data_IF_444214537586
#
_entry.id   IF_444214537586
#
_cell.length_a   1.000
_cell.length_b   1.000
_cell.length_c   1.000
_cell.angle_alpha   90.00
_cell.angle_beta   90.00
_cell.angle_gamma   90.00
#
_symmetry.space_group_name_H-M   'P 1'
#
loop_
_entity.id
_entity.type
_entity.pdbx_description
1 polymer ?
#
# COMPACT_ATOMS: atom_id res chain seq x y z
N UNK A 1 -29.73 -46.05 -34.27
CA UNK A 1 -31.05 -45.86 -34.52
C UNK A 1 -32.20 -46.16 -34.01
N UNK A 2 -32.71 -45.46 -33.66
CA UNK A 2 -34.60 -45.44 -32.80
C UNK A 2 -35.11 -46.43 -31.73
N UNK A 3 -35.52 -46.41 -30.74
CA UNK A 3 -36.81 -45.56 -30.60
C UNK A 3 -36.92 -45.36 -28.66
N UNK A 4 -37.56 -44.18 -28.27
CA UNK A 4 -38.18 -44.03 -27.21
C UNK A 4 -39.05 -45.28 -26.36
N UNK A 5 -38.99 -44.81 -25.19
CA UNK A 5 -40.73 -45.32 -24.54
C UNK A 5 -40.52 -44.80 -23.38
N UNK A 6 -41.30 -43.64 -23.09
CA UNK A 6 -41.71 -43.20 -21.27
C UNK A 6 -42.75 -43.78 -20.95
N UNK A 7 -42.88 -44.05 -19.49
CA UNK A 7 -43.92 -44.05 -18.87
C UNK A 7 -43.60 -43.74 -17.42
N UNK A 8 -45.01 -42.74 -17.25
CA UNK A 8 -45.41 -42.52 -16.36
C UNK A 8 -46.33 -43.02 -15.33
N UNK A 9 -46.04 -43.06 -13.44
CA UNK A 9 -47.01 -43.20 -12.81
C UNK A 9 -47.24 -42.83 -11.04
N UNK A 10 -47.29 -42.03 -10.52
CA UNK A 10 -48.57 -42.25 -9.47
C UNK A 10 -47.90 -42.73 -7.84
N UNK A 11 -47.79 -41.04 -6.82
CA UNK A 11 -48.47 -41.08 -5.90
C UNK A 11 -48.01 -42.34 -4.55
N UNK A 12 -47.65 -41.77 -3.46
CA UNK A 12 -48.44 -41.96 -2.00
C UNK A 12 -47.87 -41.18 -0.86
N UNK A 13 -48.93 -40.16 -0.17
CA UNK A 13 -48.48 -39.51 0.76
C UNK A 13 -48.56 -40.38 2.01
N UNK A 14 -47.80 -39.77 2.82
CA UNK A 14 -47.71 -39.30 4.14
C UNK A 14 -47.34 -38.77 5.16
N UNK A 15 -47.74 -37.73 5.94
CA UNK A 15 -48.10 -36.98 6.70
C UNK A 15 -46.74 -36.57 7.70
N UNK A 16 -46.36 -35.82 7.96
CA UNK A 16 -45.68 -35.37 9.51
C UNK A 16 -45.35 -34.07 9.97
N UNK A 17 -46.38 -33.80 11.19
CA UNK A 17 -46.39 -32.06 11.86
C UNK A 17 -45.31 -31.75 12.24
N UNK A 18 -45.14 -30.13 12.02
CA UNK A 18 -44.51 -29.28 13.22
C UNK A 18 -43.32 -29.71 14.09
N UNK A 19 -42.39 -28.73 13.64
CA UNK A 19 -42.30 -27.75 14.76
C UNK A 19 -41.58 -26.51 14.45
N UNK A 20 -41.97 -25.47 14.59
CA UNK A 20 -42.02 -24.11 14.51
C UNK A 20 -40.93 -22.87 14.73
N UNK A 21 -40.00 -22.98 14.21
CA UNK A 21 -39.01 -21.47 14.03
C UNK A 21 -39.32 -20.21 13.43
N UNK A 22 -39.65 -19.14 14.00
CA UNK A 22 -40.27 -18.12 13.82
C UNK A 22 -39.23 -17.45 13.05
N UNK A 23 -39.61 -17.05 11.39
CA UNK A 23 -38.67 -15.82 10.61
C UNK A 23 -39.54 -15.04 10.92
N UNK A 24 -38.37 -13.88 11.23
CA UNK A 24 -38.93 -12.35 10.82
C UNK A 24 -39.42 -12.25 9.63
N UNK A 25 -40.54 -11.19 9.62
CA UNK A 25 -41.18 -11.15 9.03
C UNK A 25 -40.72 -9.96 7.86
N UNK A 26 -40.12 -9.83 6.46
CA UNK A 26 -39.41 -8.72 5.84
C UNK A 26 -40.96 -8.02 5.27
N UNK A 27 -40.75 -6.92 5.99
CA UNK A 27 -41.16 -5.30 6.22
C UNK A 27 -40.71 -5.40 4.85
N UNK A 28 -41.99 -5.43 3.76
CA UNK A 28 -42.09 -4.48 2.84
C UNK A 28 -42.92 -3.10 2.79
N UNK A 29 -41.61 -2.31 2.64
CA UNK A 29 -41.68 -1.42 2.18
C UNK A 29 -41.81 -0.49 0.70
N UNK A 30 -42.85 0.09 0.33
CA UNK A 30 -43.08 0.35 -0.97
C UNK A 30 -41.78 1.07 -1.86
N UNK A 31 -41.15 0.60 -2.16
CA UNK A 31 -40.02 1.11 -2.94
C UNK A 31 -38.83 1.08 -2.45
N UNK A 32 -38.44 -0.16 -1.55
CA UNK A 32 -36.92 -0.62 -0.50
C UNK A 32 -37.48 -1.95 0.29
N UNK A 33 -36.32 -3.07 -0.21
CA UNK A 33 -35.84 -4.23 0.68
C UNK A 33 -35.13 -4.50 1.59
N UNK A 34 -35.24 -4.12 3.04
CA UNK A 34 -34.65 -4.37 4.04
C UNK A 34 -33.68 -5.72 4.10
N UNK A 35 -32.51 -5.74 3.46
CA UNK A 35 -31.59 -6.85 4.00
C UNK A 35 -30.48 -7.26 2.06
N UNK A 36 -30.46 -6.02 1.41
CA UNK A 36 -30.32 -6.29 0.04
C UNK A 36 -28.71 -5.84 -0.01
N UNK A 37 -28.04 -5.07 1.15
CA UNK A 37 -26.99 -4.34 1.69
C UNK A 37 -26.81 -3.17 0.78
N UNK A 38 -27.93 -2.56 0.65
CA UNK A 38 -27.97 -1.22 -0.12
C UNK A 38 -28.93 -0.34 0.76
N UNK A 39 -28.58 1.02 1.55
CA UNK A 39 -29.37 1.85 1.89
C UNK A 39 -29.72 2.88 1.10
N UNK A 40 -31.12 2.39 0.40
CA UNK A 40 -31.53 3.23 -0.63
C UNK A 40 -33.25 3.66 -0.43
N UNK A 41 -33.98 4.52 -0.91
CA UNK A 41 -35.00 4.65 -1.08
C UNK A 41 -35.68 5.54 0.19
N UNK A 42 -36.65 4.55 1.24
CA UNK A 42 -37.17 5.03 2.35
C UNK A 42 -36.32 4.44 3.23
N UNK A 43 -34.84 3.72 2.83
CA UNK A 43 -34.33 3.13 3.99
C UNK A 43 -33.53 4.07 4.97
N UNK A 44 -33.76 3.84 6.49
CA UNK A 44 -32.60 4.20 7.25
C UNK A 44 -31.85 3.96 7.97
N UNK A 45 -31.49 3.88 9.10
CA UNK A 45 -30.72 3.00 9.97
C UNK A 45 -31.87 2.67 11.24
N UNK A 46 -33.09 3.29 11.50
CA UNK A 46 -34.38 3.27 12.34
C UNK A 46 -34.70 2.01 10.98
N UNK A 47 -34.91 1.68 9.98
CA UNK A 47 -35.85 0.91 9.69
C UNK A 47 -35.40 -0.46 9.09
N UNK A 48 -34.06 -0.09 8.47
CA UNK A 48 -33.19 -1.36 7.92
C UNK A 48 -31.69 -0.76 8.51
N UNK A 49 -32.05 -1.10 9.81
CA UNK A 49 -30.25 -0.96 10.39
C UNK A 49 -29.55 -1.94 9.74
N UNK A 50 -29.63 -3.32 9.39
CA UNK A 50 -28.91 -4.18 8.88
C UNK A 50 -28.37 -3.53 7.25
N UNK A 51 -28.67 -2.69 6.59
CA UNK A 51 -28.21 -2.09 5.37
C UNK A 51 -27.66 -0.56 5.89
N UNK A 52 -28.40 -0.07 6.32
CA UNK A 52 -28.04 1.76 6.91
C UNK A 52 -27.69 1.88 8.14
N UNK A 53 -27.39 1.06 9.48
CA UNK A 53 -26.61 1.29 10.15
C UNK A 53 -24.92 1.76 9.84
N UNK A 54 -24.12 2.84 10.38
CA UNK A 54 -22.72 2.85 10.21
C UNK A 54 -22.03 2.38 10.74
N UNK A 55 -21.18 1.27 9.99
CA UNK A 55 -19.95 0.71 10.59
C UNK A 55 -19.68 1.10 12.09
N UNK A 56 -19.67 0.25 13.19
CA UNK A 56 -19.24 0.31 14.16
C UNK A 56 -18.06 1.19 14.43
N UNK A 57 -17.59 2.29 14.07
CA UNK A 57 -16.27 2.96 14.24
C UNK A 57 -15.32 2.41 15.20
N UNK A 58 -16.55 2.01 16.05
CA UNK A 58 -15.54 1.96 17.93
C UNK A 58 -14.87 0.92 18.39
N UNK A 59 -15.07 -0.38 17.21
CA UNK A 59 -14.17 -1.28 17.19
C UNK A 59 -12.57 -0.80 17.59
N UNK A 60 -11.76 -1.36 18.34
CA UNK A 60 -10.15 -0.88 18.27
C UNK A 60 -9.94 -2.06 16.88
N UNK A 61 -8.82 -1.36 15.78
CA UNK A 61 -7.77 -2.17 15.05
C UNK A 61 -7.83 -3.38 16.29
N UNK A 62 -8.49 -4.24 16.08
CA UNK A 62 -8.46 -5.58 16.53
C UNK A 62 -7.50 -6.40 16.40
N UNK A 63 -6.13 -6.60 17.10
CA UNK A 63 -5.48 -7.41 17.02
C UNK A 63 -6.23 -9.03 16.36
N UNK A 64 -5.07 -9.94 15.65
CA UNK A 64 -5.61 -10.95 15.26
C UNK A 64 -6.58 -11.94 15.88
N UNK A 65 -8.62 -12.03 15.60
CA UNK A 65 -9.01 -12.52 15.99
C UNK A 65 -10.83 -11.92 15.89
N UNK A 66 -11.49 -13.16 15.68
CA UNK A 66 -12.15 -14.25 15.72
C UNK A 66 -12.75 -14.08 13.73
N UNK A 67 -12.53 -15.10 13.43
CA UNK A 67 -12.55 -14.90 11.70
C UNK A 67 -11.92 -15.73 10.82
N UNK A 68 -10.10 -16.01 11.19
CA UNK A 68 -9.88 -16.21 10.13
C UNK A 68 -9.81 -17.81 9.62
N UNK A 69 -9.87 -18.04 8.53
CA UNK A 69 -9.85 -19.83 7.89
C UNK A 69 -8.61 -20.19 8.53
N UNK A 70 -9.38 -21.82 9.13
CA UNK A 70 -8.49 -22.56 9.35
C UNK A 70 -7.07 -22.37 9.41
N UNK A 71 -6.47 -22.28 10.42
CA UNK A 71 -5.06 -21.88 10.78
C UNK A 71 -3.94 -22.69 9.63
N UNK A 72 -3.12 -21.78 8.73
CA UNK A 72 -2.97 -22.39 7.89
C UNK A 72 -1.39 -22.78 8.54
N UNK A 73 -0.85 -23.46 8.05
CA UNK A 73 0.46 -23.89 8.82
C UNK A 73 1.58 -23.00 7.92
N UNK A 74 1.48 -21.82 7.38
CA UNK A 74 2.47 -20.94 6.46
C UNK A 74 1.89 -20.02 7.11
N UNK A 75 2.73 -18.99 8.13
CA UNK A 75 2.92 -17.44 8.34
C UNK A 75 2.11 -16.72 7.24
N UNK A 76 1.29 -15.71 7.32
CA UNK A 76 0.89 -15.04 6.30
C UNK A 76 1.93 -14.01 6.07
N UNK A 77 1.88 -12.94 5.04
CA UNK A 77 2.84 -12.35 4.23
C UNK A 77 2.00 -10.78 4.66
N UNK A 78 2.80 -10.05 5.16
CA UNK A 78 2.12 -8.22 5.08
C UNK A 78 2.21 -7.87 4.09
N UNK A 79 1.18 -7.46 3.31
CA UNK A 79 0.73 -6.53 2.19
C UNK A 79 0.87 -5.37 2.70
N UNK A 80 1.83 -4.15 2.10
CA UNK A 80 1.15 -2.81 1.99
C UNK A 80 1.64 -2.02 0.32
N UNK A 81 1.06 -1.11 0.46
CA UNK A 81 0.75 -0.31 -1.01
C UNK A 81 1.70 0.89 -0.76
N UNK A 82 2.75 1.46 -1.11
CA UNK A 82 3.40 2.61 -0.80
C UNK A 82 2.88 3.60 -2.17
N UNK A 83 2.34 4.42 -1.90
CA UNK A 83 2.09 5.82 -3.48
C UNK A 83 2.90 6.99 -3.21
N UNK A 84 3.76 6.82 -3.64
CA UNK A 84 4.48 8.02 -4.28
C UNK A 84 4.04 9.19 -4.58
N UNK A 85 3.28 10.20 -3.78
CA UNK A 85 2.66 11.81 -4.49
C UNK A 85 3.42 12.89 -4.50
N UNK A 86 3.78 12.19 -5.60
CA UNK A 86 4.83 13.67 -6.32
C UNK A 86 4.70 13.47 -8.07
N UNK A 87 4.56 14.76 -8.61
CA UNK A 87 5.02 13.95 -10.09
C UNK A 87 6.44 14.77 -10.45
N UNK A 88 7.26 14.96 -11.75
CA UNK A 88 8.61 15.79 -11.86
C UNK A 88 8.68 16.54 -11.15
N UNK A 89 9.96 17.22 -10.85
CA UNK A 89 10.13 18.00 -10.05
C UNK A 89 10.02 18.36 -8.44
N UNK A 90 9.18 17.29 -7.67
CA UNK A 90 8.82 17.62 -6.34
C UNK A 90 7.96 18.53 -5.80
N UNK A 91 7.88 19.58 -6.71
CA UNK A 91 7.40 21.04 -6.17
C UNK A 91 5.76 21.32 -6.50
N UNK A 92 4.98 20.49 -6.99
CA UNK A 92 3.52 20.39 -7.55
C UNK A 92 2.72 20.02 -6.37
N UNK A 93 1.50 20.80 -6.42
CA UNK A 93 0.91 21.56 -7.18
C UNK A 93 0.72 22.85 -7.31
N UNK A 94 1.96 23.50 -6.56
CA UNK A 94 2.60 24.65 -6.71
C UNK A 94 3.22 25.22 -8.14
N UNK A 95 3.63 25.89 -8.67
CA UNK A 95 4.28 26.71 -9.62
C UNK A 95 5.85 26.55 -9.18
N UNK A 96 6.45 26.42 -9.88
CA UNK A 96 8.11 26.33 -10.10
C UNK A 96 8.64 27.29 -9.00
N UNK A 97 7.49 28.59 -8.39
CA UNK A 97 8.28 29.48 -7.55
C UNK A 97 7.99 28.87 -5.99
N UNK A 98 6.66 28.03 -6.33
CA UNK A 98 6.21 27.91 -5.01
C UNK A 98 5.44 28.85 -4.04
N UNK A 99 4.74 29.96 -5.09
CA UNK A 99 3.98 31.26 -4.70
C UNK A 99 2.86 31.24 -4.92
N UNK A 100 1.81 30.54 -6.33
CA UNK A 100 1.01 29.84 -6.86
C UNK A 100 0.52 28.77 -7.22
N UNK A 101 -0.74 28.16 -6.81
CA UNK A 101 -1.12 26.95 -7.21
C UNK A 101 -1.68 26.74 -8.33
N UNK A 102 -0.96 25.93 -9.49
CA UNK A 102 -1.92 25.57 -10.17
C UNK A 102 -3.13 24.40 -10.02
N UNK A 103 -4.34 24.91 -9.98
CA UNK A 103 -5.35 24.79 -9.55
C UNK A 103 -5.26 23.67 -10.91
N UNK A 104 -5.37 23.04 -11.63
CA UNK A 104 -5.47 22.44 -13.11
C UNK A 104 -4.89 20.55 -12.35
N UNK A 105 -3.35 20.95 -12.09
CA UNK A 105 -2.62 20.13 -11.65
C UNK A 105 -3.39 19.15 -10.08
N UNK A 106 -3.61 20.86 -9.54
CA UNK A 106 -4.13 20.15 -8.26
C UNK A 106 -5.31 19.06 -8.00
N UNK A 107 -6.56 19.71 -8.96
CA UNK A 107 -7.35 18.91 -9.60
C UNK A 107 -7.25 17.40 -9.79
N UNK A 108 -6.52 17.70 -10.67
CA UNK A 108 -6.03 15.87 -11.32
C UNK A 108 -5.16 15.31 -10.31
N UNK A 109 -4.49 15.80 -9.23
CA UNK A 109 -3.68 14.78 -8.61
C UNK A 109 -4.44 14.69 -7.35
N UNK A 110 -5.61 15.65 -6.83
CA UNK A 110 -6.85 14.90 -6.74
C UNK A 110 -7.50 13.89 -6.90
N UNK A 111 -7.95 13.98 -8.07
CA UNK A 111 -8.66 12.72 -8.96
C UNK A 111 -8.03 11.35 -8.56
N UNK A 112 -6.46 11.61 -9.17
CA UNK A 112 -5.64 10.21 -8.71
C UNK A 112 -5.72 9.76 -7.75
N UNK A 113 -5.20 10.74 -6.79
CA UNK A 113 -5.19 10.22 -5.04
C UNK A 113 -7.35 9.63 -4.40
N UNK A 114 -7.84 10.19 -4.96
CA UNK A 114 -9.17 9.85 -4.64
C UNK A 114 -9.53 8.86 -5.46
N UNK A 115 -9.10 8.34 -6.80
CA UNK A 115 -9.42 7.07 -7.51
C UNK A 115 -8.97 5.68 -7.11
N UNK A 116 -7.53 6.31 -6.46
CA UNK A 116 -6.76 4.98 -6.00
C UNK A 116 -7.34 4.68 -4.57
N UNK A 117 -7.71 5.56 -3.73
CA UNK A 117 -8.13 5.74 -2.61
C UNK A 117 -9.63 4.73 -2.28
N UNK A 118 -10.43 4.94 -3.52
CA UNK A 118 -11.95 4.20 -3.37
C UNK A 118 -11.71 2.97 -3.61
N UNK A 119 -10.55 2.50 -4.76
CA UNK A 119 -10.01 1.39 -5.03
C UNK A 119 -9.64 0.44 -3.57
N UNK A 120 -8.79 1.28 -2.83
CA UNK A 120 -8.50 0.42 -1.59
C UNK A 120 -8.91 0.39 -0.50
N UNK A 121 -10.01 1.64 -0.08
CA UNK A 121 -11.23 1.60 0.31
C UNK A 121 -12.26 -0.29 0.22
N UNK A 122 -12.06 -0.32 -0.94
CA UNK A 122 -13.30 -1.22 -1.58
C UNK A 122 -12.66 -2.91 -0.94
N UNK A 123 -10.89 -2.95 -0.45
CA UNK A 123 -10.94 -3.89 0.02
C UNK A 123 -10.22 -3.75 0.99
N UNK A 124 -10.42 -2.60 2.31
CA UNK A 124 -9.80 -2.03 3.42
C UNK A 124 -8.53 -2.50 3.18
N UNK A 125 -8.12 -1.77 2.24
CA UNK A 125 -5.97 -2.46 2.26
C UNK A 125 -6.05 -0.82 2.59
N UNK A 126 -5.29 -0.33 3.52
CA UNK A 126 -4.27 0.84 3.69
C UNK A 126 -3.63 0.93 2.95
N UNK A 127 -3.48 2.14 2.68
CA UNK A 127 -2.06 2.72 1.74
C UNK A 127 -1.00 3.89 2.48
N UNK A 128 -0.03 3.24 2.20
CA UNK A 128 0.85 4.55 2.62
C UNK A 128 1.33 5.55 1.40
N UNK A 129 0.91 6.91 1.57
CA UNK A 129 1.13 8.20 0.63
C UNK A 129 2.53 8.67 1.06
N UNK A 130 2.98 8.80 0.85
CA UNK A 130 4.65 8.92 0.33
C UNK A 130 4.60 10.80 -0.42
N UNK A 131 4.62 12.06 0.43
CA UNK A 131 4.45 12.88 -0.61
C UNK A 131 5.89 13.93 -0.33
N UNK A 132 5.85 14.19 -1.14
CA UNK A 132 7.40 15.39 -1.07
C UNK A 132 6.77 16.64 -0.91
N UNK A 133 7.26 17.81 -0.11
CA UNK A 133 7.61 19.31 0.09
C UNK A 133 6.38 20.08 -0.47
N UNK A 134 6.41 20.06 -1.98
CA UNK A 134 5.64 20.82 -3.04
C UNK A 134 4.76 20.53 -2.81
N UNK A 135 4.43 19.04 -2.60
CA UNK A 135 2.95 18.55 -2.45
C UNK A 135 2.57 18.48 -1.21
N UNK A 136 3.08 18.08 -0.06
CA UNK A 136 2.63 18.43 1.18
C UNK A 136 1.72 19.99 1.17
N UNK A 137 2.65 20.81 1.26
CA UNK A 137 2.67 22.40 1.17
C UNK A 137 0.91 22.64 0.04
N UNK A 138 1.09 22.21 -1.07
CA UNK A 138 0.55 22.78 -2.13
C UNK A 138 -0.94 22.02 -1.83
N UNK A 139 -1.33 20.98 -1.35
CA UNK A 139 -2.34 20.18 -0.83
C UNK A 139 -3.11 20.79 -0.02
N UNK A 140 -2.35 21.04 1.05
CA UNK A 140 -2.69 21.44 2.38
C UNK A 140 -3.36 22.94 2.36
N UNK A 141 -2.64 23.52 1.29
CA UNK A 141 -3.08 25.45 1.61
C UNK A 141 -4.27 25.19 0.22
N UNK A 142 -4.47 24.24 -0.54
CA UNK A 142 -5.70 24.17 -1.43
C UNK A 142 -6.74 23.66 -0.78
N UNK A 143 -6.81 22.64 -0.07
CA UNK A 143 -7.80 21.70 0.69
C UNK A 143 -8.46 22.32 2.21
N UNK A 144 -7.39 23.62 2.49
CA UNK A 144 -7.69 23.85 3.45
C UNK A 144 -7.46 22.91 4.99
N UNK A 145 -8.29 23.17 6.03
CA UNK A 145 -8.64 22.48 6.99
C UNK A 145 -9.00 20.92 7.14
N UNK A 146 -9.72 20.64 5.65
CA UNK A 146 -10.28 19.27 5.32
C UNK A 146 -9.51 18.98 4.52
N UNK A 147 -7.88 19.01 4.06
CA UNK A 147 -7.74 18.31 2.87
C UNK A 147 -7.66 16.96 2.28
N UNK A 148 -7.38 16.83 1.51
CA UNK A 148 -6.95 15.41 1.31
C UNK A 148 -6.38 14.47 1.90
N UNK A 149 -5.16 14.96 2.51
CA UNK A 149 -4.31 14.03 3.25
C UNK A 149 -4.84 13.62 4.37
N UNK A 150 -5.32 14.64 5.17
CA UNK A 150 -6.25 14.31 6.14
C UNK A 150 -7.43 12.86 6.16
N UNK A 151 -8.27 13.34 5.59
CA UNK A 151 -9.18 12.14 4.81
C UNK A 151 -8.98 11.04 4.99
N UNK A 152 -7.24 11.14 3.54
CA UNK A 152 -6.64 9.73 3.95
C UNK A 152 -6.52 8.87 5.32
N UNK A 153 -5.94 9.91 6.28
CA UNK A 153 -5.59 9.62 8.03
C UNK A 153 -6.80 8.84 8.51
N UNK A 154 -7.95 9.74 8.16
CA UNK A 154 -9.11 9.67 8.93
C UNK A 154 -9.82 8.14 8.34
N UNK A 155 -9.90 7.75 6.93
CA UNK A 155 -9.91 6.05 6.59
C UNK A 155 -9.11 5.39 7.12
N UNK A 156 -8.23 5.24 7.56
CA UNK A 156 -7.12 4.72 7.97
C UNK A 156 -5.74 4.08 7.16
N UNK A 157 -5.44 5.06 6.13
CA UNK A 157 -4.53 4.83 5.49
C UNK A 157 -2.91 5.88 6.29
N UNK A 158 -2.13 5.78 5.71
CA UNK A 158 -1.09 6.39 6.55
C UNK A 158 -0.37 7.21 5.70
N UNK A 159 0.30 9.06 5.93
CA UNK A 159 0.57 10.01 5.07
C UNK A 159 2.22 10.37 5.62
N UNK A 160 3.33 9.84 4.75
CA UNK A 160 4.52 9.80 5.28
C UNK A 160 5.46 10.80 4.28
N UNK A 161 6.79 10.84 4.52
CA UNK A 161 7.69 12.05 3.99
C UNK A 161 8.02 10.81 2.72
N UNK A 162 8.28 11.70 1.39
CA UNK A 162 9.28 11.66 0.64
C UNK A 162 10.32 12.55 0.41
N UNK A 163 11.50 11.70 0.02
CA UNK A 163 12.52 13.09 -0.46
C UNK A 163 13.14 12.24 -1.31
N UNK A 164 14.07 13.03 -2.20
CA UNK A 164 14.72 12.29 -3.44
C UNK A 164 16.04 12.87 -3.04
N UNK A 165 16.57 13.98 -1.81
CA UNK A 165 17.47 14.82 -1.69
C UNK A 165 16.98 14.99 -0.20
N UNK A 166 18.25 14.56 0.85
CA UNK A 166 18.85 14.62 1.96
C UNK A 166 18.19 15.94 2.65
N UNK A 167 18.38 16.95 2.05
CA UNK A 167 17.86 18.37 2.18
C UNK A 167 16.72 19.00 2.24
N UNK A 168 15.71 18.03 1.51
CA UNK A 168 14.34 17.78 1.60
C UNK A 168 13.49 17.10 2.33
N UNK A 169 14.34 16.31 3.26
CA UNK A 169 13.49 15.25 4.42
C UNK A 169 13.05 16.11 5.40
N UNK A 170 13.78 17.17 6.10
CA UNK A 170 12.84 18.17 6.93
C UNK A 170 12.17 19.40 6.50
N UNK A 171 12.63 19.69 5.39
CA UNK A 171 11.45 20.67 4.69
C UNK A 171 9.75 20.05 4.48
N UNK A 172 9.85 18.51 4.27
CA UNK A 172 9.18 18.09 3.68
C UNK A 172 8.29 17.80 5.43
N UNK A 173 9.18 16.99 6.20
CA UNK A 173 8.24 16.80 7.76
C UNK A 173 7.80 18.23 8.02
N UNK A 174 8.05 19.34 8.11
CA UNK A 174 8.09 20.63 8.37
C UNK A 174 6.38 20.86 8.18
N UNK A 175 6.76 20.57 7.11
CA UNK A 175 5.76 21.26 6.18
C UNK A 175 4.02 19.92 6.69
N UNK A 176 3.85 18.68 6.74
CA UNK A 176 3.18 17.86 7.03
C UNK A 176 3.06 17.88 8.54
N UNK A 177 4.05 18.76 9.54
CA UNK A 177 3.81 18.74 10.74
C UNK A 177 3.10 20.23 11.14
N UNK A 178 3.30 21.19 10.38
CA UNK A 178 3.09 22.42 10.35
C UNK A 178 1.66 23.16 9.41
N UNK A 179 2.12 23.07 8.14
CA UNK A 179 1.08 23.40 7.62
C UNK A 179 -0.16 22.37 7.54
N UNK A 180 -0.06 20.68 7.40
CA UNK A 180 -0.96 20.11 7.70
C UNK A 180 -1.51 19.72 8.93
N UNK A 181 -0.80 19.34 9.94
CA UNK A 181 -0.85 18.87 11.29
C UNK A 181 -0.99 17.67 11.37
N UNK A 182 -0.10 17.00 10.37
CA UNK A 182 -0.12 15.35 10.18
C UNK A 182 1.72 15.34 10.85
N UNK A 183 1.51 14.45 11.93
CA UNK A 183 3.32 13.82 12.62
C UNK A 183 3.40 12.53 11.85
N UNK A 184 4.18 12.29 10.67
CA UNK A 184 4.79 11.24 9.83
C UNK A 184 6.13 10.90 10.84
N UNK A 185 5.64 9.26 10.50
CA UNK A 185 6.28 8.18 10.84
C UNK A 185 7.38 7.92 10.27
N UNK A 186 6.55 7.61 9.40
CA UNK A 186 7.56 6.67 7.57
C UNK A 186 7.81 7.91 6.73
N UNK A 187 9.26 7.26 6.56
CA UNK A 187 9.72 8.28 5.20
C UNK A 187 9.97 7.25 4.17
N UNK A 188 10.79 7.85 3.16
CA UNK A 188 11.34 7.32 1.42
C UNK A 188 11.79 7.91 1.12
N UNK A 189 12.58 7.38 -0.39
CA UNK A 189 13.26 8.24 -1.14
C UNK A 189 14.34 8.87 -1.43
N UNK A 190 15.04 8.25 0.26
CA UNK A 190 16.48 8.44 0.56
C UNK A 190 17.56 7.77 -0.60
N UNK A 191 17.00 6.63 -1.31
CA UNK A 191 18.58 5.78 -2.00
C UNK A 191 18.30 6.62 -3.34
N UNK A 192 17.55 7.63 -3.69
CA UNK A 192 17.80 8.78 -5.06
C UNK A 192 19.53 9.18 -4.52
N UNK A 193 19.24 10.17 -3.45
CA UNK A 193 20.73 10.80 -3.24
C UNK A 193 21.83 10.13 -3.19
N UNK A 194 21.36 8.83 -2.53
CA UNK A 194 22.90 7.78 -2.58
C UNK A 194 22.77 7.54 -3.61
N UNK A 195 22.31 7.27 -4.64
CA UNK A 195 22.24 7.09 -5.64
C UNK A 195 23.47 7.75 -6.75
N UNK A 196 23.03 9.15 -6.87
CA UNK A 196 23.43 10.60 -7.27
C UNK A 196 25.09 10.75 -6.70
N UNK A 197 25.29 10.54 -5.47
CA UNK A 197 26.56 10.67 -4.89
C UNK A 197 26.94 9.15 -4.96
N UNK A 198 26.60 8.35 -5.14
CA UNK A 198 27.18 7.20 -5.68
C UNK A 198 27.98 6.56 -6.79
N UNK A 199 27.25 7.39 -8.02
CA UNK A 199 27.39 7.60 -9.10
C UNK A 199 29.02 8.21 -9.22
N UNK A 200 29.24 9.33 -8.37
CA UNK A 200 30.52 10.05 -8.40
C UNK A 200 31.27 10.06 -7.18
N UNK A 201 30.94 9.38 -6.44
CA UNK A 201 31.75 8.84 -5.59
C UNK A 201 31.97 7.63 -4.41
N UNK A 202 31.34 6.69 -5.37
CA UNK A 202 31.75 5.09 -4.70
C UNK A 202 30.49 4.72 -4.04
N UNK A 203 30.48 3.03 -3.39
CA UNK A 203 29.82 2.40 -2.59
C UNK A 203 30.28 3.63 -1.24
N UNK A 204 31.37 3.86 -0.65
CA UNK A 204 31.30 4.72 0.74
C UNK A 204 30.42 6.29 0.34
N UNK A 205 30.28 6.75 -0.80
CA UNK A 205 29.60 8.08 -0.66
C UNK A 205 28.14 7.73 -0.64
N UNK A 206 27.65 6.55 -1.05
CA UNK A 206 26.78 5.97 -1.06
C UNK A 206 25.99 5.42 0.27
N UNK A 207 26.49 5.18 1.23
CA UNK A 207 26.94 4.66 2.61
C UNK A 207 26.85 6.00 3.12
N UNK A 208 27.43 6.89 3.22
CA UNK A 208 27.67 8.06 3.76
C UNK A 208 26.04 8.98 4.03
N UNK A 209 25.89 9.05 2.54
CA UNK A 209 24.43 9.74 2.29
C UNK A 209 23.29 9.07 2.82
N UNK A 210 23.09 7.90 2.81
CA UNK A 210 22.16 6.80 3.57
C UNK A 210 22.33 7.32 5.25
N UNK A 211 23.23 6.90 5.90
CA UNK A 211 23.85 7.24 7.28
C UNK A 211 23.03 8.57 7.54
N UNK A 212 23.72 9.49 6.76
CA UNK A 212 22.99 11.32 6.86
C UNK A 212 21.03 11.47 6.97
N UNK A 213 20.75 10.77 5.48
CA UNK A 213 19.55 11.06 5.71
C UNK A 213 18.60 10.19 6.70
N UNK A 214 19.09 8.91 7.31
CA UNK A 214 18.69 7.92 8.01
C UNK A 214 18.96 8.78 9.74
N UNK A 215 19.86 9.26 9.85
CA UNK A 215 19.92 10.07 10.73
C UNK A 215 19.01 11.30 11.41
N UNK A 216 19.35 12.14 9.96
CA UNK A 216 18.09 13.38 10.00
C UNK A 216 16.71 12.57 9.93
N UNK A 217 16.23 11.44 9.22
CA UNK A 217 14.70 11.33 9.59
C UNK A 217 14.64 10.21 10.90
N UNK A 218 15.56 9.93 11.68
CA UNK A 218 15.21 9.52 13.01
C UNK A 218 15.26 10.81 14.27
N UNK A 219 16.09 11.99 13.94
CA UNK A 219 15.87 13.08 14.88
C UNK A 219 14.70 14.07 14.54
N UNK A 220 13.93 13.79 13.96
CA UNK A 220 12.76 14.43 13.60
C UNK A 220 11.36 13.29 13.85
N UNK A 221 11.69 11.54 14.32
CA UNK A 221 11.01 10.59 15.01
C UNK A 221 10.31 10.22 13.47
N UNK A 222 10.93 10.49 12.36
CA UNK A 222 10.67 9.46 11.14
C UNK A 222 11.41 8.16 11.55
N UNK A 223 11.09 6.89 11.58
CA UNK A 223 11.97 5.75 12.30
C UNK A 223 11.30 4.72 11.49
N UNK A 224 10.80 4.88 10.26
CA UNK A 224 10.16 3.84 9.48
C UNK A 224 10.66 4.47 8.72
N UNK A 225 11.30 3.11 7.09
CA UNK A 225 11.90 3.85 5.96
C UNK A 225 11.28 2.76 5.06
N UNK A 226 10.51 3.21 3.92
CA UNK A 226 10.43 2.17 3.07
C UNK A 226 11.26 2.57 2.00
N UNK A 227 11.94 1.79 1.18
CA UNK A 227 12.93 1.65 0.75
C UNK A 227 12.99 0.79 -0.72
N UNK A 228 13.52 1.09 -1.82
CA UNK A 228 13.55 -0.05 -2.49
C UNK A 228 15.03 -0.42 -3.53
N UNK A 229 15.14 -1.54 -2.22
CA UNK A 229 16.49 -1.85 -2.14
C UNK A 229 17.07 -3.08 -2.84
N UNK A 230 15.82 -4.11 -3.12
CA UNK A 230 15.78 -5.38 -3.95
C UNK A 230 15.27 -5.34 -5.16
N UNK A 231 15.60 -5.98 -6.22
CA UNK A 231 16.83 -6.97 -6.32
C UNK A 231 17.73 -6.13 -6.97
N UNK A 232 18.79 -5.35 -6.66
CA UNK A 232 19.27 -4.32 -7.75
C UNK A 232 21.00 -4.53 -8.99
N UNK A 233 21.00 -5.97 -8.60
CA UNK A 233 22.71 -5.60 -9.16
C UNK A 233 22.94 -4.14 -9.31
N UNK A 234 23.81 -4.05 -10.76
CA UNK A 234 24.61 -2.54 -10.70
C UNK A 234 23.44 -1.48 -11.00
N UNK A 235 21.79 -1.91 -10.73
CA UNK A 235 21.01 -0.74 -11.03
C UNK A 235 20.79 -0.13 -9.51
N UNK A 236 21.02 -1.07 -8.45
CA UNK A 236 21.23 -0.18 -7.35
C UNK A 236 22.38 -0.12 -6.42
N UNK A 237 22.94 1.07 -6.31
CA UNK A 237 24.19 1.60 -5.53
C UNK A 237 24.32 0.64 -4.26
N UNK A 238 23.13 0.78 -3.69
CA UNK A 238 23.10 0.10 -2.16
C UNK A 238 23.18 -1.45 -2.16
N UNK A 239 23.72 -2.03 -3.44
CA UNK A 239 23.20 -3.47 -3.46
C UNK A 239 25.00 -3.38 -3.90
N UNK A 240 25.59 -2.72 -4.57
CA UNK A 240 26.86 -2.71 -4.64
C UNK A 240 27.25 -2.82 -3.36
N UNK A 241 27.04 -1.77 -2.55
CA UNK A 241 27.73 -1.57 -0.96
C UNK A 241 27.27 -2.75 -0.03
N UNK A 242 25.98 -2.96 -0.34
CA UNK A 242 25.39 -4.28 0.74
C UNK A 242 25.66 -5.56 -0.06
N UNK A 243 25.77 -5.84 -1.02
CA UNK A 243 26.14 -7.74 -1.65
C UNK A 243 26.98 -8.63 -1.21
N UNK A 244 27.56 -8.25 -0.70
CA UNK A 244 28.42 -9.43 0.58
C UNK A 244 27.58 -9.54 1.67
N UNK A 245 26.78 -8.68 2.22
CA UNK A 245 26.10 -8.62 3.66
C UNK A 245 24.99 -9.01 3.49
N UNK A 246 24.17 -8.68 2.04
CA UNK A 246 22.68 -9.31 1.75
C UNK A 246 23.07 -11.35 1.79
N UNK A 247 22.17 -11.58 2.96
CA UNK A 247 22.03 -13.55 2.60
C UNK A 247 22.87 -13.77 3.41
N UNK A 248 23.34 -13.42 4.45
CA UNK A 248 23.65 -14.10 5.85
C UNK A 248 22.68 -14.18 6.81
N UNK A 249 21.53 -13.13 6.96
CA UNK A 249 20.72 -12.80 7.78
C UNK A 249 19.45 -12.32 6.95
N UNK A 250 19.90 -11.67 5.68
CA UNK A 250 18.36 -10.73 5.10
C UNK A 250 18.34 -11.50 3.83
N UNK A 251 17.43 -12.24 3.80
CA UNK A 251 16.71 -13.07 2.10
C UNK A 251 16.03 -12.29 1.40
N UNK A 252 16.44 -11.07 1.00
CA UNK A 252 16.07 -10.27 -0.16
C UNK A 252 16.34 -10.83 -1.29
N UNK A 253 15.93 -11.46 -2.22
CA UNK A 253 16.35 -12.05 -3.52
C UNK A 253 14.89 -12.02 -4.55
N UNK A 254 15.19 -12.29 -5.81
CA UNK A 254 14.22 -12.08 -6.88
C UNK A 254 14.28 -13.52 -6.78
N UNK A 255 14.44 -15.02 -5.91
CA UNK A 255 14.23 -16.17 -5.90
C UNK A 255 12.90 -16.41 -5.42
N UNK A 256 12.58 -15.46 -4.01
CA UNK A 256 11.87 -15.42 -3.04
C UNK A 256 10.41 -14.70 -3.93
N UNK A 257 10.52 -14.10 -5.08
CA UNK A 257 9.23 -13.37 -5.77
C UNK A 257 9.68 -12.17 -4.40
N UNK A 258 10.47 -11.31 -4.44
CA UNK A 258 10.96 -10.07 -3.87
C UNK A 258 9.94 -10.04 -2.41
N UNK A 259 10.15 -11.26 -1.80
CA UNK A 259 9.51 -11.50 -0.25
C UNK A 259 10.99 -10.89 0.32
N UNK A 260 10.32 -10.03 1.48
CA UNK A 260 11.02 -9.14 2.11
C UNK A 260 10.70 -9.14 3.79
N UNK A 261 12.21 -9.08 4.50
CA UNK A 261 12.29 -9.28 6.14
C UNK A 261 12.97 -7.29 6.43
N UNK A 262 11.98 -7.50 7.13
CA UNK A 262 12.44 -5.64 7.66
C UNK A 262 13.66 -5.67 8.51
N UNK A 263 14.64 -5.11 8.51
CA UNK A 263 15.57 -4.87 9.42
C UNK A 263 15.66 -3.35 9.90
N UNK A 264 16.62 -3.19 10.70
CA UNK A 264 17.45 -2.06 11.80
C UNK A 264 18.64 -2.11 10.88
N UNK A 265 19.57 -1.20 10.25
CA UNK A 265 20.49 -0.81 9.39
C UNK A 265 21.05 -0.13 11.47
N UNK A 266 22.37 -0.65 11.15
CA UNK A 266 23.45 0.06 11.65
C UNK A 266 23.94 1.52 11.46
N UNK A 267 22.98 2.50 11.18
CA UNK A 267 23.44 3.83 10.82
C UNK A 267 24.48 4.25 11.76
N UNK A 268 24.35 4.18 12.53
CA UNK A 268 24.84 5.14 13.99
C UNK A 268 26.61 4.71 13.72
N UNK A 269 26.56 3.70 13.20
CA UNK A 269 28.42 3.09 13.13
C UNK A 269 28.49 3.29 11.64
N UNK A 270 27.65 4.10 10.43
CA UNK A 270 27.66 4.06 9.71
C UNK A 270 28.23 2.76 8.74
N UNK A 271 27.09 1.79 9.03
CA UNK A 271 27.12 0.37 8.16
C UNK A 271 25.66 0.24 8.38
N UNK A 272 24.97 0.59 7.27
CA UNK A 272 23.46 0.29 6.65
C UNK A 272 23.26 -1.05 6.19
N UNK A 273 24.35 -1.63 6.34
CA UNK A 273 24.12 -3.04 6.00
C UNK A 273 23.55 -3.98 6.58
N UNK A 274 24.58 -3.75 8.10
CA UNK A 274 24.40 -4.45 9.22
C UNK A 274 23.08 -4.56 9.90
N UNK A 275 22.28 -5.56 10.22
CA UNK A 275 21.11 -5.27 10.95
C UNK A 275 21.59 -5.08 12.46
N UNK A 276 21.46 -4.17 13.20
CA UNK A 276 21.23 -3.99 14.54
C UNK A 276 19.77 -3.93 15.51
N UNK A 277 19.45 -4.93 16.28
CA UNK A 277 18.46 -5.44 16.39
C UNK A 277 17.89 -4.35 17.47
N UNK A 278 19.11 -3.38 18.12
CA UNK A 278 18.72 -2.70 19.01
C UNK A 278 18.61 -1.06 18.45
N UNK A 279 18.77 -0.91 16.91
CA UNK A 279 18.96 0.20 15.84
C UNK A 279 17.07 0.52 16.46
N UNK A 280 17.10 2.21 16.28
CA UNK A 280 15.51 2.97 16.23
C UNK A 280 15.01 2.56 15.09
N UNK A 281 15.71 3.14 14.13
CA UNK A 281 15.37 2.87 12.43
C UNK A 281 14.65 1.39 11.98
N UNK A 282 13.50 1.24 11.39
CA UNK A 282 13.13 0.09 10.58
C UNK A 282 13.18 0.70 9.35
N UNK A 283 14.22 -0.28 8.51
CA UNK A 283 13.55 -0.55 6.62
C UNK A 283 12.62 -1.73 6.68
N UNK A 284 11.89 -1.31 5.38
CA UNK A 284 10.85 -2.38 4.94
C UNK A 284 10.74 -2.15 3.60
N UNK A 285 11.69 -2.64 3.08
CA UNK A 285 11.64 -2.67 1.44
C UNK A 285 10.42 -2.51 -0.03
N UNK A 286 10.63 -3.05 -0.57
CA UNK A 286 9.52 -2.78 -1.34
C UNK A 286 9.77 -3.06 -3.50
N UNK A 287 8.75 -3.67 -4.01
CA UNK A 287 9.01 -4.17 -5.11
C UNK A 287 9.23 -2.43 -6.24
N UNK A 288 10.20 -2.60 -6.55
CA UNK A 288 10.29 -1.49 -7.69
C UNK A 288 10.14 -2.05 -9.12
N UNK A 289 8.74 -1.53 -9.53
CA UNK A 289 8.18 -1.41 -10.93
C UNK A 289 9.05 -0.94 -11.94
N UNK A 290 9.58 -0.15 -11.75
CA UNK A 290 11.03 0.59 -12.64
C UNK A 290 11.90 -0.54 -12.81
N UNK A 291 12.65 -1.20 -11.70
CA UNK A 291 13.45 -2.18 -12.10
C UNK A 291 13.04 -3.64 -12.68
N UNK A 292 12.05 -4.15 -11.46
CA UNK A 292 11.61 -5.11 -11.48
C UNK A 292 10.14 -6.08 -13.37
N UNK A 293 9.94 -4.68 -13.69
CA UNK A 293 8.81 -4.63 -15.04
C UNK A 293 9.82 -3.92 -16.04
N UNK A 294 10.69 -2.57 -16.15
CA UNK A 294 11.14 -2.44 -17.48
C UNK A 294 12.86 -2.19 -17.42
N UNK A 295 13.19 -4.11 -17.89
CA UNK A 295 14.74 -4.11 -17.84
C UNK A 295 15.39 -3.23 -18.72
N UNK A 296 14.42 -3.02 -19.66
CA UNK A 296 14.63 -2.15 -21.29
C UNK A 296 14.34 -0.12 -21.25
N UNK A 297 13.85 0.47 -20.17
CA UNK A 297 13.57 1.60 -20.04
C UNK A 297 12.91 2.27 -18.86
N UNK A 298 12.90 3.62 -18.45
CA UNK A 298 12.07 4.13 -17.04
C UNK A 298 10.48 3.60 -17.35
N UNK A 299 10.30 4.24 -16.00
CA UNK A 299 9.06 3.65 -15.67
C UNK A 299 8.00 4.18 -16.61
N UNK A 300 7.11 3.43 -17.14
CA UNK A 300 5.74 3.11 -17.58
C UNK A 300 5.19 4.71 -17.11
N UNK A 301 4.67 5.58 -18.49
CA UNK A 301 4.10 6.56 -17.73
C UNK A 301 2.83 6.50 -17.34
N UNK A 302 2.05 5.40 -17.76
CA UNK A 302 0.79 4.43 -17.58
C UNK A 302 0.71 3.15 -17.29
N UNK A 303 0.28 2.65 -15.82
CA UNK A 303 0.07 1.14 -15.77
C UNK A 303 -0.68 0.68 -16.52
N UNK A 304 -0.51 -0.76 -17.21
CA UNK A 304 -1.41 -1.63 -18.04
C UNK A 304 -1.84 -2.73 -16.94
N UNK A 305 -2.69 -3.63 -17.68
CA UNK A 305 -2.86 -5.20 -16.70
C UNK A 305 -1.59 -6.10 -17.32
N UNK A 306 -0.72 -5.36 -18.20
CA UNK A 306 0.51 -6.30 -18.34
C UNK A 306 1.26 -6.00 -17.09
N UNK A 307 1.77 -4.70 -16.69
CA UNK A 307 2.27 -4.56 -16.12
C UNK A 307 2.11 -5.01 -14.38
N UNK A 308 0.70 -4.70 -14.25
CA UNK A 308 -0.08 -5.23 -13.20
C UNK A 308 0.19 -7.26 -13.05
N UNK A 309 -0.09 -7.73 -14.27
CA UNK A 309 0.40 -9.21 -14.01
C UNK A 309 1.79 -9.44 -13.94
N UNK A 310 2.84 -8.78 -14.44
CA UNK A 310 4.17 -8.46 -13.80
C UNK A 310 4.22 -9.00 -12.32
N UNK A 311 3.62 -7.83 -11.90
CA UNK A 311 3.30 -7.90 -10.28
C UNK A 311 2.92 -9.15 -9.57
N UNK A 312 1.59 -9.20 -10.28
CA UNK A 312 1.19 -10.64 -9.57
C UNK A 312 2.28 -11.78 -9.74
N UNK A 313 3.04 -12.29 -10.60
CA UNK A 313 4.00 -13.11 -10.74
C UNK A 313 4.84 -13.13 -9.68
N UNK A 314 5.29 -11.91 -9.17
CA UNK A 314 5.95 -11.56 -7.80
C UNK A 314 5.76 -12.00 -6.62
N UNK A 315 4.77 -11.61 -6.64
CA UNK A 315 3.36 -11.59 -5.44
C UNK A 315 3.35 -13.35 -5.42
N UNK A 316 2.81 -14.34 -6.58
CA UNK A 316 2.73 -15.51 -6.23
C UNK A 316 3.99 -16.24 -6.25
N UNK A 317 5.23 -15.64 -6.23
CA UNK A 317 6.47 -16.27 -6.09
C UNK A 317 6.79 -15.89 -4.70
N UNK A 318 6.15 -15.23 -3.79
CA UNK A 318 6.40 -14.81 -2.77
C UNK A 318 5.81 -15.89 -1.58
N UNK A 319 3.93 -15.64 -2.17
CA UNK A 319 3.76 -16.87 -1.57
C UNK A 319 4.34 -18.25 -1.59
N UNK A 320 4.49 -18.89 -2.77
CA UNK A 320 5.09 -19.97 -2.82
C UNK A 320 6.19 -19.96 -2.15
N UNK A 321 7.43 -19.46 -1.87
CA UNK A 321 8.38 -19.11 -1.18
C UNK A 321 8.21 -19.31 0.59
N UNK A 322 6.75 -18.83 0.95
CA UNK A 322 6.79 -18.88 2.56
C UNK A 322 6.16 -20.07 2.48
N UNK A 323 5.14 -20.86 1.84
CA UNK A 323 4.32 -22.31 2.18
C UNK A 323 5.96 -23.35 1.63
N UNK A 324 6.76 -22.98 1.09
CA UNK A 324 8.07 -24.27 0.62
C UNK A 324 9.32 -23.89 1.96
N UNK A 325 9.17 -22.17 2.64
CA UNK A 325 10.51 -22.16 3.61
C UNK A 325 10.06 -21.86 4.69
N UNK A 326 8.54 -21.40 4.83
CA UNK A 326 7.96 -21.65 6.21
C UNK A 326 9.06 -20.70 7.35
N UNK A 327 9.18 -19.42 6.59
CA UNK A 327 10.76 -18.84 7.42
C UNK A 327 9.67 -18.33 9.00
N UNK A 328 10.72 -18.21 10.21
CA UNK A 328 10.12 -17.82 11.46
C UNK A 328 9.93 -16.26 11.94
N UNK A 329 10.45 -15.58 10.31
CA UNK A 329 10.87 -14.28 10.52
C UNK A 329 9.26 -13.43 9.87
N UNK A 330 8.80 -12.29 10.22
CA UNK A 330 7.84 -11.60 10.07
C UNK A 330 8.45 -11.26 8.32
N UNK A 331 7.66 -11.65 7.60
CA UNK A 331 7.62 -11.37 6.07
C UNK A 331 6.71 -10.10 5.42
N UNK A 332 6.92 -9.65 4.70
CA UNK A 332 6.82 -8.51 3.94
C UNK A 332 6.69 -8.55 2.31
N UNK A 333 5.28 -8.39 2.29
CA UNK A 333 5.70 -7.99 0.15
C UNK A 333 4.45 -6.75 0.25
N UNK A 334 5.57 -5.44 -0.26
CA UNK A 334 4.65 -4.83 -1.11
C UNK A 334 5.43 -3.94 -2.07
N UNK A 335 4.77 -2.87 -2.52
CA UNK A 335 5.00 -2.41 -4.11
C UNK A 335 4.78 -0.80 -4.14
N UNK A 336 5.51 -0.01 -4.86
CA UNK A 336 5.70 1.70 -4.50
C UNK A 336 4.88 1.95 -6.20
N UNK A 337 4.21 2.99 -6.17
CA UNK A 337 3.82 3.65 -7.49
C UNK A 337 3.99 5.33 -7.01
N UNK A 338 3.97 5.29 -8.10
CA UNK A 338 3.58 7.33 -8.40
C UNK A 338 2.32 7.62 -8.98
N UNK A 339 2.10 8.59 -8.22
CA UNK A 339 0.32 9.25 -8.47
C UNK A 339 0.04 9.47 -10.29
N UNK A 340 1.45 9.65 -10.89
CA UNK A 340 1.55 10.14 -12.14
C UNK A 340 1.63 8.80 -13.30
N UNK A 341 1.94 7.50 -12.42
CA UNK A 341 1.86 6.29 -13.43
C UNK A 341 0.05 5.72 -13.85
N UNK A 342 -0.72 6.53 -12.89
CA UNK A 342 -1.90 6.41 -13.52
C UNK A 342 -2.62 7.89 -14.20
N UNK A 343 -1.81 8.65 -14.45
CA UNK A 343 -2.42 9.88 -15.49
C UNK A 343 -1.61 9.63 -16.66
N UNK A 344 -2.22 10.57 -17.91
CA UNK A 344 -1.33 10.63 -18.88
C UNK A 344 -0.59 12.35 -18.94
N UNK A 345 1.23 12.24 -18.76
CA UNK A 345 1.60 13.04 -18.70
C UNK A 345 2.65 13.35 -17.22
N UNK A 346 4.03 13.72 -17.61
CA UNK A 346 4.93 13.90 -16.09
C UNK A 346 4.46 14.60 -15.26
N UNK A 347 3.77 16.16 -15.37
CA UNK A 347 3.49 16.72 -14.07
C UNK A 347 2.02 17.02 -13.83
N UNK A 348 1.14 15.62 -14.08
CA UNK A 348 0.07 15.78 -13.64
C UNK A 348 -1.11 16.43 -14.62
N UNK A 349 -0.77 16.91 -15.52
CA UNK A 349 -1.59 17.84 -16.76
C UNK A 349 -2.60 17.06 -17.02
N UNK A 350 -3.08 15.72 -16.97
CA UNK A 350 -4.56 15.20 -17.29
C UNK A 350 -4.62 14.30 -15.92
N UNK A 351 -5.95 14.11 -16.21
CA UNK A 351 -6.69 12.81 -14.79
C UNK A 351 -6.31 11.80 -14.89
N UNK A 352 -6.14 10.76 -13.78
CA UNK A 352 -6.17 9.07 -13.72
C UNK A 352 -6.82 8.52 -15.13
N UNK A 353 -6.11 8.16 -15.96
CA UNK A 353 -6.80 6.83 -17.02
C UNK A 353 -7.61 6.23 -16.41
N UNK A 354 -8.54 5.94 -16.44
CA UNK A 354 -9.86 4.85 -16.12
C UNK A 354 -9.56 3.39 -16.17
N UNK A 355 -8.10 2.96 -16.98
CA UNK A 355 -8.09 1.83 -17.52
C UNK A 355 -6.76 1.05 -16.48
N UNK A 356 -5.92 2.13 -15.69
CA UNK A 356 -5.07 1.94 -15.30
C UNK A 356 -5.39 1.88 -13.79
N UNK A 357 -6.42 2.80 -13.13
CA UNK A 357 -7.43 2.42 -11.75
C UNK A 357 -8.21 0.84 -12.23
N UNK A 358 -8.74 0.82 -13.63
CA UNK A 358 -9.18 -0.71 -13.32
C UNK A 358 -8.42 -2.64 -13.64
N UNK A 359 -7.01 -1.62 -13.87
CA UNK A 359 -6.09 -2.66 -13.65
C UNK A 359 -5.23 -2.51 -12.41
N UNK A 360 -5.36 -1.60 -11.56
CA UNK A 360 -5.14 -1.70 -9.93
C UNK A 360 -5.94 -2.22 -9.28
N UNK A 361 -7.11 -2.22 -9.94
CA UNK A 361 -8.69 -3.17 -8.72
C UNK A 361 -8.87 -4.05 -9.56
N UNK A 362 -8.64 -4.85 -10.74
CA UNK A 362 -8.02 -6.19 -10.94
C UNK A 362 -7.03 -6.99 -9.79
N UNK A 363 -6.01 -5.97 -9.98
CA UNK A 363 -4.72 -6.73 -9.09
C UNK A 363 -4.90 -6.88 -7.30
N UNK A 364 -5.87 -5.65 -6.73
CA UNK A 364 -5.94 -5.24 -6.02
C UNK A 364 -7.26 -6.65 -5.26
N UNK A 365 -8.22 -6.77 -6.09
CA UNK A 365 -8.85 -7.96 -6.24
C UNK A 365 -8.03 -9.61 -5.91
N UNK A 366 -7.67 -9.32 -6.96
CA UNK A 366 -6.35 -11.01 -6.49
C UNK A 366 -5.30 -10.93 -5.55
N UNK A 367 -4.88 -10.07 -4.76
CA UNK A 367 -4.41 -9.69 -3.70
C UNK A 367 -5.65 -10.08 -2.40
N UNK A 368 -6.56 -9.59 -2.25
CA UNK A 368 -7.87 -9.95 -1.57
C UNK A 368 -8.08 -10.93 -1.69
N UNK A 369 -8.05 -11.80 -2.79
CA UNK A 369 -8.74 -13.40 -2.64
C UNK A 369 -7.73 -14.44 -1.91
N UNK A 370 -6.46 -13.28 -1.70
CA UNK A 370 -5.57 -14.35 -0.50
C UNK A 370 -5.40 -13.97 0.66
N UNK A 371 -6.07 -13.14 0.66
CA UNK A 371 -6.04 -12.24 2.24
C UNK A 371 -7.58 -13.22 2.56
N UNK A 372 -8.32 -13.35 1.91
CA UNK A 372 -9.61 -14.71 2.57
C UNK A 372 -9.02 -16.12 2.84
N UNK A 373 -7.70 -16.27 2.21
CA UNK A 373 -7.30 -17.59 2.09
C UNK A 373 -6.55 -17.46 3.15
N UNK A 374 -6.37 -16.32 3.76
CA UNK A 374 -5.31 -16.28 5.31
C UNK A 374 -3.86 -16.46 4.61
N UNK A 375 -3.47 -16.32 3.46
CA UNK A 375 -2.10 -16.09 3.17
C UNK A 375 -1.39 -14.46 3.40
N UNK A 376 -2.60 -13.40 3.59
CA UNK A 376 -2.22 -11.86 3.27
C UNK A 376 -2.51 -11.46 4.80
N UNK A 377 -2.13 -10.54 5.43
CA UNK A 377 -2.78 -9.44 6.30
C UNK A 377 -2.26 -8.34 5.69
N UNK A 378 -3.18 -7.39 5.59
CA UNK A 378 -3.37 -5.74 5.13
C UNK A 378 -2.64 -5.24 6.54
N UNK A 379 -1.53 -4.27 6.19
CA UNK A 379 -0.75 -3.28 6.79
C UNK A 379 -0.15 -2.17 6.46
N UNK A 380 0.01 -0.92 7.18
CA UNK A 380 0.63 0.32 6.92
C UNK A 380 2.33 -0.43 7.37
N UNK A 381 3.27 0.31 7.04
CA UNK A 381 4.81 0.26 7.32
C UNK A 381 4.39 0.70 9.40
N UNK A 382 3.95 1.36 9.46
CA UNK A 382 3.78 1.66 10.30
C UNK A 382 3.10 0.39 11.70
N UNK A 383 2.39 -0.56 11.14
CA UNK A 383 1.88 -1.49 11.21
C UNK A 383 2.63 -2.70 11.47
N UNK A 384 3.27 -2.61 10.93
CA UNK A 384 4.55 -3.64 10.70
C UNK A 384 5.60 -3.57 11.56
N UNK A 385 6.15 -2.35 11.63
CA UNK A 385 7.04 -1.63 12.68
C UNK A 385 6.57 -2.53 14.05
N UNK A 386 5.30 -2.06 14.13
CA UNK A 386 5.23 -2.48 15.91
C UNK A 386 4.51 -3.90 15.95
N UNK A 387 4.59 -4.59 14.73
CA UNK A 387 4.50 -6.09 14.80
C UNK A 387 6.14 -6.22 15.26
N UNK A 388 7.34 -5.72 15.24
CA UNK A 388 8.64 -6.22 15.53
C UNK A 388 9.19 -5.23 16.93
N UNK A 389 8.30 -4.69 17.63
CA UNK A 389 8.29 -4.58 18.57
C UNK A 389 8.23 -5.82 19.83
N UNK A 390 9.46 -5.98 20.40
CA UNK A 390 9.87 -6.97 21.57
C UNK A 390 8.92 -7.34 22.41
#
# INVERSE_FOLDING_TARGET
>A
MRKLLALSCLTAVLLGACTSSSTPTASNLPGGSCGDGICDGPENAQICPQDCSPPDTTAPLNAPGEGMPPAVDVPPVYFFYAIHTHVSDDKLPYDASLTEIDIQVAENMLAAIEGIREILNRYGIPGSWQVTYGVASGLCDYGGANHILKQLIDDGHEVAVHAHRTEDITTTYEALTTDCGITPQVGSGHLLDAYRLGEFGGAQSAQDSMTLSLSISSDLGVTITTENLSPGGNKNPFDDACSSQFGVDNTMWAQSGNLMFPWRPDYQNSDICTHDPQGDVLFIDHVSPEFALSPEGGMPDIWSTAEFTKLQQLFDGALAYMQSKKPDQLAVWGFATHITEYAVGANGEQPPASESLEALDQFLAYVDSKHDQGLVVYATPSLIAALMEP
#
